data_IF_622650743672
#
_entry.id   IF_622650743672
#
_cell.length_a   1.000
_cell.length_b   1.000
_cell.length_c   1.000
_cell.angle_alpha   90.00
_cell.angle_beta   90.00
_cell.angle_gamma   90.00
#
_symmetry.space_group_name_H-M   'P 1'
#
loop_
_entity.id
_entity.type
_entity.pdbx_description
1 polymer ?
#
# COMPACT_ATOMS: atom_id res chain seq x y z
N UNK A 1 10.97 12.33 -22.57
CA UNK A 1 9.78 11.80 -22.23
C UNK A 1 10.34 10.64 -21.72
N UNK A 2 9.25 10.13 -20.98
CA UNK A 2 9.71 8.80 -20.10
C UNK A 2 8.95 7.57 -21.08
N UNK A 3 8.85 6.47 -21.25
CA UNK A 3 8.68 5.72 -22.33
C UNK A 3 8.39 4.88 -20.71
N UNK A 4 6.92 4.15 -20.71
CA UNK A 4 6.49 3.21 -19.47
C UNK A 4 6.71 1.69 -20.37
N UNK A 5 7.31 1.76 -21.21
CA UNK A 5 7.52 0.31 -21.62
C UNK A 5 8.94 -0.07 -21.62
N UNK A 6 10.07 1.08 -21.27
CA UNK A 6 11.51 0.81 -20.53
C UNK A 6 11.37 0.84 -19.24
N UNK A 7 10.37 1.26 -18.79
CA UNK A 7 10.27 1.10 -17.14
C UNK A 7 9.80 -0.50 -16.67
N UNK A 8 8.81 -1.07 -16.97
CA UNK A 8 7.81 -2.00 -17.10
C UNK A 8 9.07 -2.85 -17.64
N UNK A 9 10.19 -3.10 -18.66
CA UNK A 9 11.17 -3.80 -18.45
C UNK A 9 12.20 -3.84 -17.57
N UNK A 10 12.39 -2.45 -17.19
CA UNK A 10 13.66 -2.86 -16.15
C UNK A 10 13.41 -3.15 -15.03
N UNK A 11 11.84 -2.71 -14.28
CA UNK A 11 11.21 -3.58 -13.52
C UNK A 11 11.14 -4.57 -13.62
N UNK A 12 10.64 -5.77 -14.59
CA UNK A 12 10.61 -6.56 -14.80
C UNK A 12 11.91 -7.68 -14.74
N UNK A 13 13.03 -6.94 -15.28
CA UNK A 13 14.48 -7.27 -14.82
C UNK A 13 14.73 -7.75 -13.84
N UNK A 14 14.24 -6.59 -12.85
CA UNK A 14 14.96 -6.29 -11.38
C UNK A 14 14.17 -7.43 -10.58
N UNK A 15 12.77 -7.98 -10.95
CA UNK A 15 12.76 -8.70 -10.16
C UNK A 15 12.66 -10.17 -10.32
N UNK A 16 12.97 -9.94 -12.05
CA UNK A 16 12.88 -11.75 -12.28
C UNK A 16 14.39 -12.02 -12.18
N UNK A 17 15.47 -11.36 -11.96
CA UNK A 17 16.53 -11.61 -11.24
C UNK A 17 17.11 -11.41 -9.90
N UNK A 18 15.88 -11.03 -9.05
CA UNK A 18 15.78 -11.22 -7.85
C UNK A 18 15.85 -12.93 -7.21
N UNK A 19 16.13 -13.39 -6.10
CA UNK A 19 15.76 -14.47 -5.01
C UNK A 19 14.19 -13.90 -4.49
N UNK A 20 13.29 -15.16 -4.31
CA UNK A 20 12.63 -15.09 -3.79
C UNK A 20 12.39 -14.34 -2.27
N UNK A 21 13.48 -14.22 -1.63
CA UNK A 21 13.46 -13.25 -0.46
C UNK A 21 13.97 -11.75 -0.91
N UNK A 22 14.68 -11.97 -1.74
CA UNK A 22 14.64 -10.82 -2.38
C UNK A 22 13.66 -9.71 -2.92
N UNK A 23 12.59 -10.10 -3.52
CA UNK A 23 11.27 -9.88 -3.97
C UNK A 23 10.35 -10.22 -2.85
N UNK A 24 10.51 -10.90 -1.90
CA UNK A 24 9.67 -10.08 -0.25
C UNK A 24 10.40 -9.08 -0.03
N UNK A 25 11.70 -8.90 0.15
CA UNK A 25 12.12 -7.55 0.88
C UNK A 25 11.70 -6.27 -0.27
N UNK A 26 11.76 -6.33 -2.00
CA UNK A 26 11.74 -4.90 -2.55
C UNK A 26 10.06 -5.10 -2.90
N UNK A 27 9.22 -6.08 -2.48
CA UNK A 27 7.58 -5.54 -2.30
C UNK A 27 7.34 -5.26 -1.10
N UNK A 28 8.11 -5.38 0.10
CA UNK A 28 7.82 -4.94 1.43
C UNK A 28 8.88 -3.00 1.04
N UNK A 29 9.59 -3.43 0.90
CA UNK A 29 10.26 -2.01 0.63
C UNK A 29 8.84 -0.79 -0.36
N UNK A 30 8.51 -1.79 -1.45
CA UNK A 30 7.27 -0.64 -2.07
C UNK A 30 6.17 -0.14 -1.29
N UNK A 31 5.59 -1.13 -0.21
CA UNK A 31 4.66 -0.48 0.59
C UNK A 31 5.49 0.50 1.25
N UNK A 32 6.20 0.14 1.61
CA UNK A 32 6.98 1.56 2.51
C UNK A 32 7.03 3.04 2.09
N UNK A 33 7.77 2.51 0.83
CA UNK A 33 7.88 3.59 0.22
C UNK A 33 6.15 4.71 0.13
N UNK A 34 5.06 4.01 0.03
CA UNK A 34 3.67 5.02 0.07
C UNK A 34 3.02 5.41 1.13
N UNK A 35 2.87 6.63 1.23
CA UNK A 35 2.66 7.31 1.97
C UNK A 35 1.26 6.73 3.24
N UNK A 36 1.61 6.45 4.34
CA UNK A 36 0.56 6.07 5.54
C UNK A 36 0.49 4.56 5.70
N UNK A 37 1.01 4.12 4.12
CA UNK A 37 1.70 2.45 4.46
C UNK A 37 2.66 2.26 5.58
N UNK A 38 2.86 0.69 6.32
CA UNK A 38 3.95 0.51 6.47
C UNK A 38 4.09 -1.21 6.35
N UNK A 39 5.12 -1.99 5.91
CA UNK A 39 5.15 -3.25 5.99
C UNK A 39 6.42 -3.84 6.87
N UNK A 40 5.92 -5.37 6.90
CA UNK A 40 7.24 -6.16 7.35
C UNK A 40 7.52 -7.11 6.65
N UNK A 41 8.69 -8.31 6.14
CA UNK A 41 8.41 -9.64 6.16
C UNK A 41 8.48 -10.04 7.59
N UNK A 42 7.41 -11.64 7.41
CA UNK A 42 7.64 -12.51 8.54
C UNK A 42 8.68 -12.97 8.81
N UNK A 43 9.41 -13.76 9.67
CA UNK A 43 10.06 -14.66 9.90
C UNK A 43 10.27 -15.65 8.85
N UNK A 44 11.04 -16.22 8.56
CA UNK A 44 11.04 -17.73 7.52
C UNK A 44 10.70 -19.09 8.23
N UNK A 45 10.17 -18.45 9.74
CA UNK A 45 9.43 -19.33 10.09
C UNK A 45 8.58 -19.19 10.97
N UNK A 46 7.36 -20.32 10.68
CA UNK A 46 5.96 -19.67 11.46
C UNK A 46 5.76 -18.70 10.97
N UNK A 47 5.51 -18.36 10.01
CA UNK A 47 5.17 -17.13 9.19
C UNK A 47 3.31 -17.41 8.72
N UNK A 48 3.08 -18.42 9.15
CA UNK A 48 1.58 -19.30 9.15
C UNK A 48 0.72 -19.03 7.87
N UNK A 49 1.77 -18.94 7.07
CA UNK A 49 1.51 -18.81 5.09
C UNK A 49 1.31 -17.22 4.82
N UNK A 50 1.96 -16.61 5.35
CA UNK A 50 2.09 -15.08 4.91
C UNK A 50 3.70 -14.81 5.00
N UNK A 51 4.26 -14.16 3.74
CA UNK A 51 5.61 -13.52 3.57
C UNK A 51 5.72 -12.20 4.21
N UNK A 52 4.73 -11.48 3.78
CA UNK A 52 4.69 -9.74 4.18
C UNK A 52 3.15 -9.03 5.19
N UNK A 53 3.49 -8.88 5.69
CA UNK A 53 2.14 -7.96 6.87
C UNK A 53 2.55 -5.92 6.21
N UNK A 54 1.23 -6.11 5.39
CA UNK A 54 1.39 -4.79 5.52
C UNK A 54 -0.04 -4.08 6.38
N UNK A 55 0.39 -2.93 6.51
CA UNK A 55 -0.80 -1.98 8.01
C UNK A 55 -1.07 -0.78 6.74
N UNK A 56 -1.88 -0.31 6.53
CA UNK A 56 -2.31 0.85 5.70
C UNK A 56 -3.41 2.10 6.72
N UNK A 57 -3.67 2.74 6.06
CA UNK A 57 -4.58 3.40 7.09
C UNK A 57 -6.24 3.31 7.36
N UNK A 58 -6.38 1.80 6.49
CA UNK A 58 -7.80 1.23 6.43
C UNK A 58 -7.90 -0.25 6.88
N UNK A 59 -6.60 -0.51 7.45
CA UNK A 59 -6.45 -2.58 8.05
C UNK A 59 -5.15 -3.22 7.60
N UNK A 60 -5.08 -4.06 7.97
CA UNK A 60 -3.90 -4.81 8.02
C UNK A 60 -3.91 -5.63 6.99
N UNK A 61 -3.32 -5.92 5.96
CA UNK A 61 -2.90 -7.07 4.93
C UNK A 61 -2.13 -8.09 5.04
N UNK A 62 -2.90 -9.37 4.93
CA UNK A 62 -1.83 -10.42 4.94
C UNK A 62 -1.47 -10.87 3.45
N UNK A 63 -0.20 -10.95 3.32
CA UNK A 63 0.73 -10.95 1.99
C UNK A 63 0.65 -12.27 1.61
N UNK A 64 0.83 -13.11 0.77
CA UNK A 64 1.43 -14.69 0.65
C UNK A 64 2.56 -14.22 -1.13
N UNK A 65 3.49 -14.22 -1.39
CA UNK A 65 3.97 -13.91 -2.28
C UNK A 65 4.70 -15.45 -2.45
N UNK A 66 4.51 -15.71 -4.22
CA UNK A 66 5.04 -16.71 -4.62
C UNK A 66 5.77 -16.49 -5.76
N UNK A 67 6.99 -16.35 -5.81
CA UNK A 67 7.85 -16.41 -6.45
C UNK A 67 8.39 -17.30 -7.30
N UNK A 68 7.28 -18.17 -8.52
CA UNK A 68 7.01 -19.36 -9.21
C UNK A 68 7.31 -19.03 -10.53
N UNK A 69 7.75 -20.35 -11.35
CA UNK A 69 7.80 -20.19 -12.84
C UNK A 69 6.25 -20.80 -13.62
N UNK A 70 5.24 -21.82 -12.65
CA UNK A 70 4.17 -22.28 -12.91
C UNK A 70 3.11 -21.12 -12.65
N UNK A 71 1.86 -21.77 -12.70
CA UNK A 71 0.95 -21.31 -11.85
C UNK A 71 0.50 -21.61 -11.44
N UNK A 72 0.44 -20.62 -9.91
CA UNK A 72 -0.30 -20.23 -8.27
C UNK A 72 -1.66 -20.96 -8.39
N UNK A 73 -1.73 -22.23 -7.60
CA UNK A 73 -2.53 -22.84 -6.81
C UNK A 73 -3.49 -22.16 -5.65
N UNK A 74 -4.40 -22.96 -5.48
CA UNK A 74 -5.00 -22.70 -4.83
C UNK A 74 -4.59 -22.76 -3.47
N UNK A 75 -3.46 -23.35 -2.74
CA UNK A 75 -2.88 -23.71 -1.73
C UNK A 75 -2.32 -22.17 -1.16
N UNK A 76 -1.83 -21.64 -1.99
CA UNK A 76 -1.18 -20.01 -1.79
C UNK A 76 -2.41 -18.92 -1.40
N UNK A 77 -3.91 -19.52 -1.29
CA UNK A 77 -5.24 -18.69 -1.52
C UNK A 77 -5.42 -19.58 -0.32
N UNK A 78 -5.53 -20.64 0.50
CA UNK A 78 -5.33 -21.23 1.59
C UNK A 78 -4.50 -20.77 2.92
N UNK A 79 -3.56 -20.77 2.10
CA UNK A 79 -2.19 -20.04 3.45
C UNK A 79 -2.58 -18.83 3.94
N UNK A 80 -2.68 -17.81 2.51
CA UNK A 80 -2.94 -16.56 3.21
C UNK A 80 -4.01 -16.45 3.88
N UNK A 81 -5.21 -17.01 3.90
CA UNK A 81 -6.21 -17.26 4.61
C UNK A 81 -6.10 -17.74 6.05
N UNK A 82 -5.27 -18.18 6.21
CA UNK A 82 -5.04 -19.53 7.35
C UNK A 82 -3.93 -18.12 8.45
N UNK A 83 -3.31 -17.14 7.44
CA UNK A 83 -2.37 -16.50 8.06
C UNK A 83 -3.63 -14.81 8.49
N UNK A 84 -4.43 -14.71 7.93
CA UNK A 84 -5.34 -13.92 8.47
C UNK A 84 -5.44 -13.71 10.08
N UNK A 85 -6.32 -14.92 10.88
CA UNK A 85 -6.55 -14.64 12.26
C UNK A 85 -5.29 -14.28 12.48
N UNK A 86 -3.92 -15.20 12.65
CA UNK A 86 -2.69 -14.68 13.55
C UNK A 86 -2.20 -13.41 13.36
N UNK A 87 -2.08 -12.56 12.26
CA UNK A 87 -2.20 -11.14 11.86
C UNK A 87 -2.78 -10.04 12.37
N UNK A 88 -4.12 -11.02 12.36
CA UNK A 88 -5.68 -10.23 12.61
C UNK A 88 -5.62 -9.04 11.25
N UNK A 89 -5.62 -9.54 10.12
CA UNK A 89 -5.77 -9.11 8.71
C UNK A 89 -6.87 -8.92 8.67
N UNK A 90 -7.45 -7.55 8.10
CA UNK A 90 -8.49 -7.76 7.50
C UNK A 90 -8.57 -7.71 5.80
N UNK A 91 -7.43 -7.80 5.45
CA UNK A 91 -7.41 -8.67 3.88
C UNK A 91 -6.87 -9.08 3.45
N UNK A 92 -6.88 -9.60 2.37
CA UNK A 92 -5.45 -10.53 2.22
C UNK A 92 -5.23 -10.61 0.26
N UNK A 93 -4.28 -10.76 0.13
CA UNK A 93 -3.37 -10.55 -1.06
C UNK A 93 -2.48 -12.14 -1.31
N UNK A 94 -2.56 -12.47 -2.63
CA UNK A 94 -1.10 -13.31 -3.36
C UNK A 94 -1.27 -12.91 -4.75
N UNK A 95 0.33 -12.61 -4.32
CA UNK A 95 0.91 -12.02 -5.69
C UNK A 95 1.76 -12.82 -6.29
N UNK A 96 2.05 -13.06 -7.03
CA UNK A 96 3.07 -13.58 -8.34
C UNK A 96 3.79 -12.96 -8.98
N UNK A 97 4.90 -13.10 -9.08
CA UNK A 97 6.01 -12.66 -10.39
C UNK A 97 5.57 -13.78 -11.29
N UNK A 98 5.02 -14.96 -11.98
CA UNK A 98 4.76 -16.20 -12.70
C UNK A 98 3.64 -15.57 -13.96
N UNK A 99 3.50 -16.65 -14.29
CA UNK A 99 2.02 -16.49 -15.44
C UNK A 99 1.22 -16.48 -14.99
N UNK A 100 0.89 -16.19 -13.61
CA UNK A 100 -0.37 -16.13 -12.80
C UNK A 100 -1.21 -17.32 -12.06
N UNK A 101 -2.83 -17.36 -12.00
CA UNK A 101 -2.88 -18.48 -10.94
C UNK A 101 -3.73 -19.32 -11.64
N UNK A 102 -3.96 -20.85 -11.51
CA UNK A 102 -4.78 -21.54 -11.77
C UNK A 102 -6.49 -21.30 -11.73
N UNK A 103 -7.56 -21.75 -12.35
CA UNK A 103 -8.73 -21.57 -12.33
C UNK A 103 -9.08 -21.86 -11.35
N UNK A 104 -8.71 -22.85 -10.25
CA UNK A 104 -9.28 -23.33 -9.04
C UNK A 104 -8.84 -22.22 -7.79
N UNK A 105 -7.62 -21.75 -7.98
CA UNK A 105 -7.25 -20.36 -6.94
C UNK A 105 -8.31 -19.00 -7.40
N UNK A 106 -8.19 -18.66 -8.55
CA UNK A 106 -9.23 -17.83 -9.12
C UNK A 106 -10.38 -17.63 -8.34
N UNK A 107 -11.50 -18.73 -8.79
CA UNK A 107 -12.59 -19.49 -7.90
C UNK A 107 -12.64 -19.17 -5.97
N UNK A 108 -11.44 -19.96 -5.69
CA UNK A 108 -11.60 -19.72 -4.11
C UNK A 108 -10.88 -18.14 -3.71
N UNK A 109 -10.12 -17.74 -4.13
CA UNK A 109 -9.82 -16.22 -4.08
C UNK A 109 -11.40 -15.25 -4.31
N UNK A 110 -12.10 -15.36 -5.59
CA UNK A 110 -13.14 -14.33 -5.47
C UNK A 110 -14.14 -14.86 -4.17
N UNK A 111 -14.65 -15.89 -3.80
CA UNK A 111 -15.40 -16.19 -2.67
C UNK A 111 -14.99 -16.06 -1.57
N UNK A 112 -13.62 -15.95 -1.32
CA UNK A 112 -12.77 -15.66 -0.74
C UNK A 112 -12.68 -14.19 -0.06
N UNK A 113 -12.99 -13.32 -1.08
CA UNK A 113 -12.09 -11.91 -1.02
C UNK A 113 -10.42 -11.77 -1.19
N UNK A 114 -9.96 -12.77 -1.81
CA UNK A 114 -8.53 -12.82 -1.33
C UNK A 114 -8.51 -11.61 -2.82
N UNK A 115 -7.54 -10.89 -2.86
CA UNK A 115 -6.81 -10.48 -4.24
C UNK A 115 -5.58 -10.86 -4.71
N UNK A 116 -5.77 -11.45 -5.89
CA UNK A 116 -4.75 -11.88 -7.18
C UNK A 116 -3.95 -10.84 -7.74
N UNK A 117 -2.87 -10.47 -7.34
CA UNK A 117 -1.75 -10.01 -7.82
C UNK A 117 -1.18 -10.66 -8.82
N UNK A 118 -1.17 -10.15 -10.34
CA UNK A 118 0.27 -10.41 -11.13
C UNK A 118 0.95 -9.52 -11.55
N UNK A 119 1.84 -9.40 -12.63
CA UNK A 119 2.75 -8.83 -12.66
C UNK A 119 1.88 -7.18 -13.22
N UNK A 120 1.22 -7.10 -13.65
CA UNK A 120 0.43 -5.58 -13.71
C UNK A 120 0.18 -4.98 -12.69
N UNK A 121 -0.23 -5.40 -11.12
CA UNK A 121 -0.71 -4.92 -10.20
C UNK A 121 0.55 -4.58 -9.52
N UNK A 122 1.74 -5.51 -9.48
CA UNK A 122 2.73 -5.00 -9.75
C UNK A 122 3.43 -4.47 -9.50
N UNK A 123 3.39 -3.88 -11.18
CA UNK A 123 3.96 -2.63 -12.10
C UNK A 123 3.32 -1.63 -11.57
N UNK A 124 1.94 -1.61 -11.55
CA UNK A 124 0.88 -0.80 -10.42
C UNK A 124 1.74 -0.58 -9.34
N UNK A 125 2.32 -0.96 -8.13
CA UNK A 125 2.39 -0.62 -6.29
C UNK A 125 3.87 -0.23 -7.13
N UNK A 126 4.63 -0.48 -8.01
CA UNK A 126 6.10 -0.08 -8.44
C UNK A 126 6.08 1.26 -8.60
N UNK A 127 4.70 1.84 -9.55
CA UNK A 127 4.80 3.39 -9.92
C UNK A 127 3.79 3.85 -8.49
N UNK A 128 3.12 3.24 -8.17
CA UNK A 128 2.94 4.06 -6.84
C UNK A 128 3.90 4.41 -5.32
N UNK A 129 4.78 3.29 -5.56
CA UNK A 129 6.17 3.82 -4.71
C UNK A 129 7.25 4.36 -4.91
N UNK A 130 6.99 5.15 -6.53
CA UNK A 130 7.58 6.22 -7.05
C UNK A 130 7.29 7.59 -7.09
N UNK A 131 6.27 7.61 -5.96
CA UNK A 131 5.24 9.01 -5.53
C UNK A 131 3.75 8.87 -6.51
N UNK A 132 3.44 8.01 -7.46
CA UNK A 132 2.60 8.23 -8.44
C UNK A 132 1.28 7.49 -7.07
N UNK A 133 1.04 8.02 -6.33
CA UNK A 133 0.19 7.13 -4.90
C UNK A 133 -1.30 7.05 -5.05
N UNK A 134 -1.96 7.84 -6.15
CA UNK A 134 -3.00 7.67 -6.69
C UNK A 134 -3.54 6.41 -7.89
N UNK A 135 -2.05 5.90 -8.54
CA UNK A 135 -2.83 4.25 -9.25
C UNK A 135 -3.01 3.26 -8.59
N UNK A 136 -2.70 3.63 -6.68
CA UNK A 136 -3.55 2.58 -5.72
C UNK A 136 -4.72 2.18 -5.80
N UNK A 137 -5.57 3.15 -6.63
CA UNK A 137 -6.91 3.08 -6.43
C UNK A 137 -7.65 2.14 -7.86
N UNK A 138 -6.46 1.84 -8.76
CA UNK A 138 -6.77 0.87 -9.94
C UNK A 138 -6.45 -0.49 -9.25
N UNK A 139 -5.96 -0.89 -7.97
CA UNK A 139 -5.65 -2.00 -7.28
C UNK A 139 -6.48 -2.28 -6.88
N UNK A 140 -8.10 -1.46 -6.40
CA UNK A 140 -9.02 -1.46 -5.15
C UNK A 140 -8.49 -1.99 -4.06
N UNK A 141 -7.50 -1.31 -3.82
CA UNK A 141 -7.01 -0.88 -2.27
C UNK A 141 -7.80 0.17 -1.91
N UNK A 142 -8.47 -0.01 -0.93
CA UNK A 142 -9.80 0.86 -0.51
C UNK A 142 -8.76 1.78 -0.01
N UNK A 143 -8.05 3.09 -0.88
CA UNK A 143 -7.33 4.06 -0.48
C UNK A 143 -7.99 4.76 -0.09
N UNK A 144 -8.21 5.23 1.65
CA UNK A 144 -8.83 6.49 2.17
C UNK A 144 -7.70 7.19 2.02
N UNK A 145 -7.54 8.34 0.47
CA UNK A 145 -7.22 9.49 0.48
C UNK A 145 -8.49 9.75 1.62
N UNK A 146 -7.68 10.40 3.22
CA UNK A 146 -8.43 10.95 3.81
C UNK A 146 -8.37 12.29 3.04
N UNK A 147 -10.05 13.13 2.60
CA UNK A 147 -9.81 13.77 1.65
C UNK A 147 -9.03 15.19 1.69
N UNK A 148 -8.28 15.67 0.65
CA UNK A 148 -6.80 16.45 0.92
C UNK A 148 -7.66 17.35 1.79
N UNK A 149 -8.04 18.22 2.11
CA UNK A 149 -8.88 18.85 3.74
C UNK A 149 -8.29 18.10 4.85
N UNK A 150 -8.28 16.60 5.28
CA UNK A 150 -7.94 16.32 6.63
C UNK A 150 -6.55 15.87 5.87
N UNK A 151 -5.68 15.42 5.07
CA UNK A 151 -4.67 15.46 4.60
C UNK A 151 -4.03 17.40 5.01
N UNK A 152 -4.38 18.12 4.58
CA UNK A 152 -4.05 19.31 4.57
C UNK A 152 -4.47 19.72 6.58
N UNK A 153 -5.51 19.57 6.92
CA UNK A 153 -5.37 19.65 8.72
C UNK A 153 -4.68 18.57 9.48
N UNK A 154 -4.22 17.60 9.27
CA UNK A 154 -3.16 16.72 9.50
C UNK A 154 -1.75 17.12 9.68
N UNK A 155 -1.50 17.72 8.17
CA UNK A 155 -0.46 18.24 8.09
C UNK A 155 -0.24 20.01 9.14
N UNK A 156 -1.10 20.73 8.84
CA UNK A 156 -1.83 22.06 9.43
C UNK A 156 -1.48 21.66 11.05
N UNK A 157 -1.75 20.51 11.84
CA UNK A 157 -1.93 20.24 12.95
C UNK A 157 -0.48 19.79 13.58
N UNK A 158 -0.26 19.31 12.38
CA UNK A 158 1.65 19.03 13.10
C UNK A 158 2.39 19.70 12.75
N UNK A 159 2.53 20.75 11.68
CA UNK A 159 2.92 22.12 11.74
C UNK A 159 2.50 23.20 12.72
N UNK A 160 1.42 22.50 13.43
CA UNK A 160 1.18 23.59 14.28
C UNK A 160 1.67 23.26 16.14
N UNK A 161 1.90 22.49 16.03
CA UNK A 161 2.40 21.67 17.44
C UNK A 161 4.05 22.31 17.47
N UNK A 162 4.57 23.51 17.20
CA UNK A 162 5.82 23.98 17.65
C UNK A 162 5.20 25.36 18.24
N UNK A 163 4.21 25.62 17.62
CA UNK A 163 3.27 26.85 17.28
C UNK A 163 2.33 26.68 18.60
N UNK A 164 1.37 25.93 18.92
CA UNK A 164 0.51 25.83 19.87
C UNK A 164 1.42 25.77 21.08
N UNK A 165 2.56 25.76 21.54
CA UNK A 165 3.10 25.42 22.44
C UNK A 165 3.00 26.80 22.74
N UNK A 166 3.78 27.87 21.78
CA UNK A 166 3.44 29.63 21.93
C UNK A 166 2.46 29.89 21.79
N UNK A 167 1.19 29.41 21.83
CA UNK A 167 0.11 29.45 21.55
C UNK A 167 -1.13 29.81 22.23
N UNK A 168 -0.46 28.99 23.62
CA UNK A 168 -1.57 29.14 25.38
C UNK A 168 -1.76 30.93 25.59
N UNK A 169 -1.50 31.59 24.79
CA UNK A 169 -1.70 33.25 25.09
C UNK A 169 -2.42 33.30 24.53
N UNK A 170 -2.94 33.17 22.82
CA UNK A 170 -3.60 34.06 22.33
C UNK A 170 -4.91 33.93 22.21
N UNK A 171 -6.18 35.13 22.08
CA UNK A 171 -7.36 34.68 21.91
C UNK A 171 -8.10 34.39 21.36
N UNK A 172 -8.99 33.44 21.07
CA UNK A 172 -9.33 32.12 19.79
C UNK A 172 -10.17 33.46 18.82
N UNK A 173 -10.34 34.69 19.16
CA UNK A 173 -10.96 35.45 18.07
C UNK A 173 -10.17 35.41 17.03
N UNK A 174 -8.87 36.26 17.73
CA UNK A 174 -7.70 36.00 17.05
C UNK A 174 -7.27 34.72 15.45
N UNK A 175 -7.98 33.84 16.02
CA UNK A 175 -7.67 33.12 15.21
C UNK A 175 -8.80 32.44 13.98
N UNK A 176 -9.49 32.59 14.17
CA UNK A 176 -10.78 32.75 13.39
C UNK A 176 -10.49 34.02 12.64
N UNK A 177 -10.41 35.07 12.80
CA UNK A 177 -9.80 35.92 11.68
C UNK A 177 -8.43 35.86 10.79
N UNK A 178 -7.58 34.99 11.37
CA UNK A 178 -6.45 34.99 10.53
C UNK A 178 -6.64 33.68 9.50
N UNK A 179 -8.36 32.51 10.24
CA UNK A 179 -8.37 31.47 9.18
C UNK A 179 -8.91 32.24 8.36
N UNK A 180 -10.05 32.97 8.42
CA UNK A 180 -10.90 33.36 7.61
C UNK A 180 -9.95 34.51 6.41
N UNK A 181 -9.08 35.16 6.77
CA UNK A 181 -7.93 36.30 6.01
C UNK A 181 -6.88 35.14 5.15
N UNK A 182 -6.89 34.16 5.45
CA UNK A 182 -6.16 32.84 4.92
C UNK A 182 -7.33 32.47 3.49
N UNK A 183 -8.34 32.21 3.80
CA UNK A 183 -9.39 31.38 3.03
C UNK A 183 -9.82 33.01 2.41
N UNK A 184 -9.95 34.00 2.35
CA UNK A 184 -10.04 35.18 1.29
C UNK A 184 -8.72 35.54 0.54
N UNK A 185 -7.36 34.64 1.14
CA UNK A 185 -6.47 35.20 0.00
C UNK A 185 -6.18 34.01 -1.18
N UNK A 186 -6.65 33.35 -0.08
CA UNK A 186 -6.65 31.95 -1.27
C UNK A 186 -7.87 31.82 -2.36
N UNK A 187 -9.41 32.35 -2.17
CA UNK A 187 -10.51 32.46 -3.16
C UNK A 187 -9.78 33.31 -3.71
N UNK A 188 -8.88 34.04 -4.28
CA UNK A 188 -8.74 35.05 -4.67
C UNK A 188 -7.84 34.99 -6.39
N UNK A 189 -7.67 33.38 -6.26
CA UNK A 189 -6.68 33.12 -7.39
C UNK A 189 -8.10 31.65 -8.24
#
# INVERSE_FOLDING_TARGET
>A
MYDPNDFEQFYAQRILNASAVDVERLITEMFNRIPGWKAKTTPPSNDFGADIIAQSPIGIYAIQVKHWKGKVGNDAVQAVLGAMPVWKAKYAIVITTGPGFTQSAKIQAQHAKVKLWGKRELAILYKASLGQSDLLSQLSLEYSVAPSFVLLAKRYWQLSKPVLSVMKKVPVHLWILLVIIMIFIFNRH
#
